data_IF_768844673183
#
_entry.id   IF_768844673183
#
_cell.length_a   1.000
_cell.length_b   1.000
_cell.length_c   1.000
_cell.angle_alpha   90.00
_cell.angle_beta   90.00
_cell.angle_gamma   90.00
#
_symmetry.space_group_name_H-M   'P 1'
#
loop_
_entity.id
_entity.type
_entity.pdbx_description
1 polymer ?
#
# COMPACT_ATOMS: atom_id res chain seq x y z
N UNK A 1 -15.03 -38.17 41.42
CA UNK A 1 -16.12 -37.83 41.40
C UNK A 1 -16.01 -36.21 42.73
N UNK A 2 -15.11 -36.01 42.77
CA UNK A 2 -14.65 -34.55 43.41
C UNK A 2 -14.57 -33.76 42.37
N UNK A 3 -13.45 -33.84 41.40
CA UNK A 3 -13.01 -32.74 40.15
C UNK A 3 -14.01 -32.15 39.71
N UNK A 4 -15.06 -33.09 39.28
CA UNK A 4 -16.16 -32.66 37.86
C UNK A 4 -17.38 -31.86 39.20
N UNK A 5 -17.07 -31.99 40.23
CA UNK A 5 -17.96 -31.15 41.37
C UNK A 5 -17.68 -29.80 42.03
N UNK A 6 -16.14 -29.39 41.48
CA UNK A 6 -15.78 -28.13 41.32
C UNK A 6 -15.24 -27.81 40.49
N UNK A 7 -15.69 -28.11 39.71
CA UNK A 7 -15.56 -27.32 37.94
C UNK A 7 -16.77 -27.38 37.68
N UNK A 8 -17.73 -27.94 37.87
CA UNK A 8 -19.34 -27.32 38.45
C UNK A 8 -19.88 -26.37 38.49
N UNK A 9 -19.10 -26.07 39.83
CA UNK A 9 -19.28 -24.94 40.98
C UNK A 9 -18.49 -23.55 40.20
N UNK A 10 -17.83 -23.78 39.86
CA UNK A 10 -16.51 -22.84 39.20
C UNK A 10 -17.49 -22.25 37.99
N UNK A 11 -17.54 -22.90 37.22
CA UNK A 11 -18.73 -22.69 35.95
C UNK A 11 -19.94 -21.65 36.18
N UNK A 12 -21.10 -22.31 37.19
CA UNK A 12 -22.05 -21.99 37.86
C UNK A 12 -21.16 -20.49 38.45
N UNK A 13 -20.32 -20.20 39.46
CA UNK A 13 -19.79 -19.20 39.87
C UNK A 13 -19.04 -17.96 38.91
N UNK A 14 -18.56 -18.01 37.74
CA UNK A 14 -18.30 -17.22 36.66
C UNK A 14 -19.53 -16.92 35.66
N UNK A 15 -20.67 -17.67 35.27
CA UNK A 15 -21.38 -17.42 35.28
C UNK A 15 -22.12 -16.65 35.73
N UNK A 16 -22.62 -16.77 36.52
CA UNK A 16 -23.48 -15.48 37.85
C UNK A 16 -22.72 -14.05 38.19
N UNK A 17 -20.93 -14.08 38.22
CA UNK A 17 -20.55 -13.14 37.93
C UNK A 17 -20.57 -12.45 36.04
N UNK A 18 -20.52 -13.09 35.67
CA UNK A 18 -21.05 -12.74 34.05
C UNK A 18 -22.16 -12.11 33.99
N UNK A 19 -23.35 -12.43 34.47
CA UNK A 19 -24.13 -11.91 34.33
C UNK A 19 -24.86 -10.60 35.25
N UNK A 20 -24.06 -10.82 35.93
CA UNK A 20 -23.81 -9.40 37.09
C UNK A 20 -23.15 -8.09 36.43
N UNK A 21 -22.18 -8.49 35.52
CA UNK A 21 -21.40 -7.75 35.13
C UNK A 21 -22.46 -7.11 33.72
N UNK A 22 -22.88 -7.83 32.91
CA UNK A 22 -23.38 -7.91 31.41
C UNK A 22 -24.91 -7.15 32.05
N UNK A 23 -25.53 -7.21 33.23
CA UNK A 23 -26.98 -6.17 33.29
C UNK A 23 -26.16 -4.92 33.88
N UNK A 24 -25.02 -4.26 34.80
CA UNK A 24 -24.68 -3.01 34.79
C UNK A 24 -24.29 -2.55 33.51
N UNK A 25 -23.96 -3.09 32.35
CA UNK A 25 -23.11 -2.60 31.36
C UNK A 25 -24.26 -2.27 30.79
N UNK A 26 -25.14 -3.46 30.49
CA UNK A 26 -26.40 -2.79 29.60
C UNK A 26 -27.52 -1.80 30.45
N UNK A 27 -27.20 -1.66 31.78
CA UNK A 27 -28.03 -0.41 32.23
C UNK A 27 -27.24 0.79 32.41
N UNK A 28 -26.13 1.09 31.92
CA UNK A 28 -25.27 1.87 31.64
C UNK A 28 -26.02 2.42 30.05
N UNK A 29 -26.34 1.86 29.22
CA UNK A 29 -26.81 1.70 27.93
C UNK A 29 -28.33 2.53 27.91
N UNK A 30 -28.98 1.92 29.29
CA UNK A 30 -30.76 3.07 29.24
C UNK A 30 -31.89 1.62 29.07
N UNK A 31 -32.58 1.79 29.72
CA UNK A 31 -33.88 0.68 30.14
C UNK A 31 -34.10 -0.02 28.46
N UNK A 32 -34.34 0.97 27.47
CA UNK A 32 -35.03 -0.21 26.36
C UNK A 32 -34.33 -0.86 25.49
N UNK A 33 -32.75 -0.97 25.96
CA UNK A 33 -31.67 -2.12 25.50
C UNK A 33 -31.95 -2.98 26.29
N UNK A 34 -32.24 -3.06 27.32
CA UNK A 34 -31.90 -4.09 28.35
C UNK A 34 -31.97 -5.42 28.14
N UNK A 35 -33.53 -5.68 27.83
CA UNK A 35 -33.83 -7.41 27.75
C UNK A 35 -33.00 -7.72 26.16
N UNK A 36 -33.12 -7.18 25.23
CA UNK A 36 -32.45 -8.17 23.93
C UNK A 36 -30.83 -7.68 24.05
N UNK A 37 -29.72 -7.26 24.78
CA UNK A 37 -29.00 -6.95 24.91
C UNK A 37 -28.10 -7.77 25.90
N UNK A 38 -28.63 -8.58 26.84
CA UNK A 38 -28.21 -8.88 28.39
C UNK A 38 -27.68 -10.38 27.55
N UNK A 39 -27.88 -11.06 26.86
CA UNK A 39 -27.69 -12.37 26.36
C UNK A 39 -26.57 -12.73 25.83
N UNK A 40 -26.33 -11.23 25.04
CA UNK A 40 -25.24 -11.10 24.17
C UNK A 40 -23.91 -10.45 25.01
N UNK A 41 -24.45 -9.71 25.51
CA UNK A 41 -23.05 -8.79 26.53
C UNK A 41 -22.51 -10.56 27.54
N UNK A 42 -23.90 -11.18 27.84
CA UNK A 42 -22.73 -12.14 28.83
C UNK A 42 -22.49 -13.24 27.84
N UNK A 43 -22.75 -13.36 26.64
CA UNK A 43 -21.58 -14.33 26.15
C UNK A 43 -20.05 -13.64 25.70
N UNK A 44 -20.20 -12.55 25.22
CA UNK A 44 -18.59 -11.30 24.78
C UNK A 44 -18.30 -11.65 26.49
N UNK A 45 -18.52 -11.20 27.59
CA UNK A 45 -17.98 -11.49 28.84
C UNK A 45 -17.07 -12.73 29.17
N UNK A 46 -18.19 -13.71 28.82
CA UNK A 46 -17.93 -15.65 29.25
C UNK A 46 -16.70 -15.58 27.87
N UNK A 47 -16.33 -15.00 26.49
CA UNK A 47 -15.60 -15.01 25.39
C UNK A 47 -14.43 -14.18 26.27
N UNK A 48 -14.84 -12.89 26.74
CA UNK A 48 -13.61 -11.90 26.51
C UNK A 48 -13.19 -11.74 27.99
N UNK A 49 -13.84 -11.68 29.38
CA UNK A 49 -13.96 -11.79 30.61
C UNK A 49 -14.52 -9.80 30.38
N UNK A 50 -13.81 -9.16 31.79
CA UNK A 50 -14.04 -7.61 32.00
C UNK A 50 -13.31 -6.65 31.20
N UNK A 51 -12.45 -7.72 30.37
CA UNK A 51 -12.21 -6.51 28.86
C UNK A 51 -13.27 -6.04 28.45
N UNK A 52 -13.94 -6.63 27.79
CA UNK A 52 -15.47 -6.50 26.85
C UNK A 52 -16.19 -5.53 27.63
N UNK A 53 -16.45 -5.70 29.03
CA UNK A 53 -16.86 -5.01 29.88
C UNK A 53 -16.83 -3.92 30.11
N UNK A 54 -15.49 -3.17 29.90
CA UNK A 54 -14.72 -2.09 29.70
C UNK A 54 -15.12 -1.64 28.61
N UNK A 55 -14.83 -2.13 27.60
CA UNK A 55 -14.86 -1.78 26.12
C UNK A 55 -16.49 -1.14 25.55
N UNK A 56 -17.37 -2.26 26.36
CA UNK A 56 -18.85 -2.16 25.95
C UNK A 56 -19.33 -0.82 26.59
N UNK A 57 -18.93 -0.79 28.15
CA UNK A 57 -19.46 0.50 28.84
C UNK A 57 -18.72 1.93 27.74
N UNK A 58 -17.51 2.22 27.33
CA UNK A 58 -17.26 3.16 26.77
C UNK A 58 -17.28 3.21 25.29
N UNK A 59 -17.59 2.01 24.56
CA UNK A 59 -18.39 2.40 23.01
C UNK A 59 -19.83 2.49 22.78
N UNK A 60 -20.38 1.94 23.93
CA UNK A 60 -22.14 1.53 24.37
C UNK A 60 -22.90 0.34 23.56
N UNK A 61 -23.82 0.21 23.31
CA UNK A 61 -24.32 -0.56 22.50
C UNK A 61 -24.25 -1.64 21.06
N UNK A 62 -23.77 -0.48 20.32
CA UNK A 62 -23.11 -0.66 18.98
C UNK A 62 -21.90 -1.66 18.65
N UNK A 63 -21.03 -1.25 20.64
CA UNK A 63 -19.98 -1.96 20.20
C UNK A 63 -20.09 -3.51 20.56
N UNK A 64 -21.09 -4.36 21.01
CA UNK A 64 -21.93 -5.70 20.94
C UNK A 64 -22.05 -6.36 19.78
N UNK A 65 -22.49 -5.70 18.83
CA UNK A 65 -22.41 -6.16 17.15
C UNK A 65 -20.73 -6.24 16.81
N UNK A 66 -19.74 -5.01 16.83
CA UNK A 66 -18.79 -5.25 16.41
C UNK A 66 -17.82 -6.43 16.83
N UNK A 67 -17.98 -6.35 18.35
CA UNK A 67 -17.60 -7.45 18.92
C UNK A 67 -17.72 -9.33 18.38
N UNK A 68 -19.43 -9.39 18.57
CA UNK A 68 -19.75 -10.58 17.89
C UNK A 68 -19.18 -10.55 16.55
N UNK A 69 -18.95 -9.56 15.44
CA UNK A 69 -18.23 -9.72 14.11
C UNK A 69 -16.94 -10.23 14.02
N UNK A 70 -16.10 -9.10 14.56
CA UNK A 70 -14.59 -9.16 14.69
C UNK A 70 -14.02 -9.60 15.94
N UNK A 71 -14.37 -10.35 16.89
CA UNK A 71 -14.09 -10.90 17.83
C UNK A 71 -12.99 -10.14 18.50
N UNK A 72 -12.27 -11.19 19.30
CA UNK A 72 -10.64 -10.11 19.68
C UNK A 72 -10.52 -9.42 18.97
N UNK A 73 -9.99 -9.46 17.48
CA UNK A 73 -9.43 -8.07 16.93
C UNK A 73 -10.33 -6.73 17.19
N UNK A 74 -11.76 -7.16 16.95
CA UNK A 74 -12.34 -6.09 17.45
C UNK A 74 -12.25 -5.40 18.48
N UNK A 75 -12.27 -6.59 19.63
CA UNK A 75 -11.96 -6.28 21.06
C UNK A 75 -10.69 -4.81 21.50
N UNK A 76 -9.26 -5.69 20.83
CA UNK A 76 -8.15 -4.57 20.32
C UNK A 76 -8.36 -3.13 19.93
N UNK A 77 -9.29 -3.35 18.90
CA UNK A 77 -9.37 -2.29 18.16
C UNK A 77 -10.04 -1.19 19.18
N UNK A 78 -11.13 -1.70 19.45
CA UNK A 78 -12.53 -0.52 20.40
C UNK A 78 -11.73 -0.44 21.62
N UNK A 79 -10.97 -1.34 22.59
CA UNK A 79 -10.34 -1.24 23.71
C UNK A 79 -9.11 0.15 23.63
N UNK A 80 -8.56 0.10 22.34
CA UNK A 80 -7.46 0.86 22.03
C UNK A 80 -7.78 2.47 21.87
N UNK A 81 -8.53 2.46 20.78
CA UNK A 81 -9.41 3.50 19.94
C UNK A 81 -10.81 3.83 20.42
N UNK A 82 -11.44 3.22 20.91
CA UNK A 82 -13.25 3.57 21.39
C UNK A 82 -13.55 3.96 20.32
N UNK A 83 -14.67 4.94 20.38
CA UNK A 83 -15.34 5.14 19.44
C UNK A 83 -14.38 5.57 18.02
N UNK A 84 -13.94 6.03 17.42
CA UNK A 84 -13.04 5.93 16.76
C UNK A 84 -12.13 4.42 16.20
N UNK A 85 -12.55 3.66 16.70
CA UNK A 85 -12.28 2.36 16.12
C UNK A 85 -13.96 1.82 15.98
N UNK A 86 -14.47 2.50 16.67
CA UNK A 86 -16.10 1.55 16.26
C UNK A 86 -16.57 2.24 15.01
N UNK A 87 -16.24 3.58 14.79
CA UNK A 87 -16.25 4.17 13.37
C UNK A 87 -15.70 3.56 12.01
N UNK A 88 -14.10 3.59 12.36
CA UNK A 88 -13.00 2.56 11.82
C UNK A 88 -13.94 1.20 11.12
N UNK A 89 -14.00 0.42 12.32
CA UNK A 89 -15.04 -0.75 12.27
C UNK A 89 -16.07 -0.87 11.47
N UNK A 90 -16.72 0.20 11.66
CA UNK A 90 -18.34 0.32 11.44
C UNK A 90 -17.99 0.48 9.13
N UNK A 91 -17.28 0.99 9.52
CA UNK A 91 -16.73 1.64 7.62
C UNK A 91 -15.89 0.65 6.93
N UNK A 92 -14.45 -0.13 7.61
CA UNK A 92 -13.14 -0.42 6.83
C UNK A 92 -13.15 -1.86 7.62
N UNK A 93 -14.15 -2.32 8.52
CA UNK A 93 -13.86 -3.67 9.52
C UNK A 93 -13.05 -4.87 9.03
N UNK A 94 -13.24 -5.18 8.02
CA UNK A 94 -12.38 -6.43 7.90
C UNK A 94 -10.83 -6.04 7.44
N UNK A 95 -10.90 -4.68 6.48
CA UNK A 95 -9.53 -4.25 6.23
C UNK A 95 -9.00 -3.92 7.78
N UNK A 96 -9.23 -3.11 8.59
CA UNK A 96 -9.15 -2.33 9.82
C UNK A 96 -8.45 -3.43 10.55
N UNK A 97 -9.03 -4.70 10.30
CA UNK A 97 -8.59 -6.45 11.20
C UNK A 97 -7.63 -7.02 10.78
N UNK A 98 -7.69 -6.77 9.15
CA UNK A 98 -6.46 -7.22 8.44
C UNK A 98 -4.89 -6.60 8.61
N UNK A 99 -5.44 -5.00 8.54
CA UNK A 99 -4.47 -4.17 8.82
C UNK A 99 -3.50 -4.51 10.18
N UNK A 100 -4.50 -4.78 11.37
CA UNK A 100 -4.28 -4.76 12.50
C UNK A 100 -3.14 -6.16 12.85
N UNK A 101 -3.71 -6.98 11.94
CA UNK A 101 -3.51 -8.74 12.04
C UNK A 101 -1.73 -8.12 11.43
N UNK A 102 -1.25 -7.74 10.57
CA UNK A 102 -0.23 -7.31 9.73
C UNK A 102 0.84 -6.64 9.67
N UNK A 103 0.10 -5.14 10.24
CA UNK A 103 1.28 -4.00 10.92
C UNK A 103 0.84 -3.75 12.03
N UNK A 104 0.07 -4.04 12.79
CA UNK A 104 0.05 -3.65 14.40
C UNK A 104 -1.44 -2.66 14.42
N UNK A 105 -1.38 -2.31 15.75
CA UNK A 105 -1.91 -0.82 16.01
C UNK A 105 -1.67 0.62 15.03
N UNK A 106 -0.38 0.77 15.21
CA UNK A 106 0.24 1.74 14.20
C UNK A 106 -1.25 2.12 13.06
N UNK A 107 -1.07 0.86 12.02
CA UNK A 107 -1.61 0.71 10.88
C UNK A 107 -3.61 1.11 11.01
N UNK A 108 -3.97 0.78 11.91
CA UNK A 108 -4.91 0.81 12.72
C UNK A 108 -5.17 2.46 13.15
N UNK A 109 -4.10 2.57 14.07
CA UNK A 109 -3.87 4.30 14.03
C UNK A 109 -3.49 5.14 12.88
N UNK A 110 -3.28 5.08 11.58
CA UNK A 110 -3.06 5.26 10.63
C UNK A 110 -4.44 5.73 9.81
N UNK A 111 -4.82 4.58 9.92
CA UNK A 111 -6.41 4.44 9.22
C UNK A 111 -7.66 5.54 9.76
N UNK A 112 -7.31 5.23 10.82
CA UNK A 112 -8.42 6.55 11.86
C UNK A 112 -7.80 7.71 11.94
N UNK A 113 -6.86 8.23 11.70
CA UNK A 113 -6.06 9.78 11.47
C UNK A 113 -6.52 10.35 9.79
N UNK A 114 -6.58 9.18 8.26
CA UNK A 114 -6.80 9.43 7.42
C UNK A 114 -7.38 8.29 7.18
N UNK A 115 -8.89 8.83 7.40
CA UNK A 115 -10.34 7.90 6.87
C UNK A 115 -10.33 7.82 4.95
N UNK A 116 -10.69 6.32 4.45
CA UNK A 116 -10.53 6.13 3.52
C UNK A 116 -9.40 6.40 2.48
N UNK A 117 -8.09 6.90 2.72
CA UNK A 117 -6.67 6.81 2.32
C UNK A 117 -6.20 6.36 2.88
N UNK A 118 -6.09 5.83 4.03
CA UNK A 118 -5.06 5.37 5.27
C UNK A 118 -4.55 3.96 4.50
N UNK A 119 -5.75 3.22 4.37
CA UNK A 119 -6.12 1.85 3.69
C UNK A 119 -4.99 1.76 2.46
N UNK A 120 -5.49 2.48 1.30
CA UNK A 120 -4.90 2.65 0.14
C UNK A 120 -3.44 3.14 0.40
N UNK A 121 -2.68 3.60 1.18
CA UNK A 121 -1.26 4.20 1.20
C UNK A 121 -0.83 2.79 1.68
N UNK A 122 -1.61 2.50 3.10
CA UNK A 122 -0.61 1.50 3.72
C UNK A 122 -0.72 0.00 2.41
N UNK A 123 -2.09 0.09 1.88
CA UNK A 123 -1.91 -1.41 0.86
C UNK A 123 -0.72 -1.08 -0.33
N UNK A 124 -0.60 -0.24 -0.22
CA UNK A 124 0.67 0.24 -1.54
C UNK A 124 2.06 0.20 -0.61
N UNK A 125 2.59 0.49 0.29
CA UNK A 125 3.92 1.24 0.78
C UNK A 125 4.04 0.48 1.90
N UNK A 126 3.14 -0.27 2.45
CA UNK A 126 3.22 -0.90 3.89
C UNK A 126 3.50 -0.39 4.86
N UNK A 127 3.96 -0.81 5.98
CA UNK A 127 4.58 -0.56 7.29
C UNK A 127 5.89 0.37 7.22
N UNK A 128 6.20 0.60 6.00
CA UNK A 128 7.34 2.04 6.09
C UNK A 128 6.76 3.46 6.23
N UNK A 129 5.73 3.75 5.99
CA UNK A 129 4.42 4.58 6.17
C UNK A 129 3.81 4.99 7.33
N UNK A 130 4.03 3.87 8.10
CA UNK A 130 3.68 4.18 9.90
C UNK A 130 4.83 4.68 10.60
N UNK A 131 6.22 4.71 10.08
CA UNK A 131 6.97 5.79 10.89
C UNK A 131 6.94 7.14 10.65
N UNK A 132 6.36 7.81 10.10
CA UNK A 132 6.19 8.61 9.12
C UNK A 132 4.51 9.60 9.87
N UNK A 133 4.67 10.66 10.47
CA UNK A 133 3.59 11.65 10.49
C UNK A 133 3.43 12.52 9.73
N UNK A 134 2.10 12.17 8.94
CA UNK A 134 2.07 12.79 7.62
C UNK A 134 0.52 13.47 7.65
N UNK A 135 0.66 14.59 7.12
CA UNK A 135 -1.17 15.26 6.66
C UNK A 135 -1.81 14.14 5.83
N UNK A 136 -3.34 14.96 6.35
CA UNK A 136 -4.17 13.62 5.37
C UNK A 136 -3.87 14.52 3.68
N UNK A 137 -3.72 15.59 3.38
CA UNK A 137 -2.81 15.87 2.18
C UNK A 137 -1.80 15.28 1.65
N UNK A 138 -1.01 15.52 2.52
CA UNK A 138 0.12 14.21 2.28
C UNK A 138 0.31 13.18 1.83
N UNK A 139 -0.94 12.43 2.50
CA UNK A 139 -1.25 11.43 2.03
C UNK A 139 -2.28 11.30 1.03
N UNK A 140 -3.01 12.11 0.51
CA UNK A 140 -3.60 12.02 -0.72
C UNK A 140 -2.80 11.99 -2.09
N UNK A 141 -1.94 12.47 -1.30
CA UNK A 141 -0.62 12.93 -2.37
C UNK A 141 0.12 11.82 -2.71
N UNK A 142 0.68 11.24 -1.44
CA UNK A 142 1.48 10.38 -1.54
C UNK A 142 0.32 8.55 -2.09
N UNK A 143 -0.76 8.65 -2.23
CA UNK A 143 -1.55 7.67 -3.11
C UNK A 143 -1.53 8.05 -3.81
N UNK A 144 -1.83 9.43 -4.92
CA UNK A 144 -1.45 9.80 -6.01
C UNK A 144 -0.69 9.61 -6.82
N UNK A 145 0.88 9.42 -5.93
CA UNK A 145 2.04 9.44 -6.30
C UNK A 145 2.75 7.82 -6.82
N UNK A 146 1.58 6.85 -5.96
CA UNK A 146 2.21 5.99 -5.59
C UNK A 146 2.29 5.18 -6.77
N UNK A 147 1.74 5.44 -8.09
CA UNK A 147 2.21 4.38 -9.60
C UNK A 147 3.42 5.13 -9.40
N UNK A 148 3.77 6.02 -10.09
CA UNK A 148 5.06 7.00 -10.38
C UNK A 148 6.57 6.41 -9.74
N UNK A 149 6.25 6.79 -7.96
CA UNK A 149 7.27 6.13 -7.22
C UNK A 149 7.36 4.30 -7.22
N UNK A 150 6.72 3.65 -7.48
CA UNK A 150 6.63 2.08 -7.70
C UNK A 150 7.17 2.23 -9.21
N UNK A 151 6.75 2.80 -10.60
CA UNK A 151 7.56 2.97 -11.57
C UNK A 151 9.15 3.01 -11.75
N UNK A 152 9.35 3.98 -10.67
CA UNK A 152 10.60 4.45 -10.50
C UNK A 152 11.90 3.08 -10.00
N UNK A 153 11.15 2.06 -9.36
CA UNK A 153 11.93 1.18 -8.61
C UNK A 153 12.66 1.58 -7.60
N UNK A 154 12.67 2.87 -7.29
CA UNK A 154 13.14 3.36 -5.79
C UNK A 154 12.24 3.76 -4.66
N UNK A 155 11.13 2.68 -4.62
CA UNK A 155 10.20 3.40 -3.85
C UNK A 155 11.05 3.37 -1.72
N UNK A 156 11.83 2.10 -1.64
CA UNK A 156 12.29 2.41 -0.53
C UNK A 156 13.07 4.04 0.03
N UNK A 157 13.56 3.93 -1.34
CA UNK A 157 14.97 5.18 -1.13
C UNK A 157 13.70 7.00 -1.02
N UNK A 158 12.56 6.78 -1.91
CA UNK A 158 11.87 7.95 -1.94
C UNK A 158 10.56 7.90 -0.47
N UNK A 159 10.72 6.74 0.32
CA UNK A 159 9.82 6.46 1.22
C UNK A 159 10.54 7.26 2.70
N UNK A 160 12.15 6.76 1.91
CA UNK A 160 13.44 7.26 3.29
C UNK A 160 13.07 8.88 3.31
N UNK A 161 12.91 9.40 2.10
CA UNK A 161 13.41 10.90 2.34
C UNK A 161 11.85 11.56 2.73
N UNK A 162 10.68 10.72 2.57
CA UNK A 162 9.47 11.41 3.49
C UNK A 162 9.62 11.19 4.75
N UNK A 163 9.94 10.21 5.03
CA UNK A 163 10.59 9.75 6.47
C UNK A 163 11.36 10.53 7.08
N UNK A 164 11.74 11.21 6.35
CA UNK A 164 13.14 12.59 6.92
C UNK A 164 12.44 13.88 6.93
N UNK A 165 12.23 13.73 5.85
CA UNK A 165 11.87 15.48 5.70
C UNK A 165 9.56 15.79 5.41
N UNK A 166 9.06 14.66 6.01
CA UNK A 166 7.88 14.56 5.86
C UNK A 166 6.74 15.66 5.15
N UNK A 167 5.97 16.22 5.48
CA UNK A 167 4.65 16.72 4.22
C UNK A 167 6.14 17.31 3.40
N UNK A 168 7.14 18.46 3.59
CA UNK A 168 7.55 18.95 2.61
C UNK A 168 8.10 18.15 1.57
N UNK A 169 8.53 16.97 1.66
CA UNK A 169 9.09 16.35 0.86
C UNK A 169 7.74 15.41 -0.21
N UNK A 170 6.56 15.03 0.02
CA UNK A 170 5.67 15.23 -0.35
C UNK A 170 5.22 16.28 -1.51
N UNK A 171 5.06 17.46 -0.57
CA UNK A 171 4.81 18.72 -1.55
C UNK A 171 6.42 18.98 -2.64
N UNK A 172 6.88 18.92 -2.47
CA UNK A 172 7.79 18.89 -3.72
C UNK A 172 7.82 18.09 -4.76
N UNK A 173 7.58 16.50 -4.11
CA UNK A 173 7.76 15.39 -5.02
C UNK A 173 6.03 15.49 -5.84
N UNK A 174 5.11 16.12 -5.64
CA UNK A 174 4.22 16.87 -6.22
C UNK A 174 4.28 17.69 -6.80
N UNK A 175 4.69 18.56 -6.77
CA UNK A 175 5.20 19.64 -7.62
C UNK A 175 6.02 19.53 -8.87
N UNK A 176 6.48 18.93 -8.85
CA UNK A 176 7.39 18.09 -9.81
C UNK A 176 8.19 16.88 -9.69
N UNK A 177 6.19 16.01 -10.08
CA UNK A 177 6.23 14.94 -10.04
C UNK A 177 6.68 14.52 -11.97
N UNK A 178 6.16 15.33 -12.44
CA UNK A 178 6.44 15.17 -14.05
C UNK A 178 8.45 15.12 -14.40
N UNK A 179 8.80 15.28 -13.39
CA UNK A 179 10.41 16.04 -13.79
C UNK A 179 11.31 15.05 -12.78
N UNK A 180 10.46 14.83 -11.64
CA UNK A 180 11.41 14.08 -10.56
C UNK A 180 11.29 12.11 -10.77
N UNK A 181 10.63 12.10 -11.50
CA UNK A 181 10.52 10.46 -11.84
C UNK A 181 11.08 10.51 -12.83
N UNK A 182 11.75 11.09 -13.50
CA UNK A 182 12.02 11.54 -14.88
C UNK A 182 13.95 11.13 -14.34
N UNK A 183 14.74 9.40 -14.62
CA UNK A 183 15.69 9.14 -14.76
C UNK A 183 16.80 9.77 -13.65
N UNK A 184 17.43 10.86 -14.08
CA UNK A 184 18.99 11.16 -13.54
C UNK A 184 18.46 12.36 -12.84
N UNK A 185 17.22 12.58 -12.54
CA UNK A 185 17.08 13.94 -11.60
C UNK A 185 15.90 13.29 -10.40
N UNK A 186 15.95 12.39 -10.14
CA UNK A 186 15.36 10.86 -9.13
C UNK A 186 16.68 10.92 -8.68
N UNK A 187 17.68 11.06 -9.13
CA UNK A 187 18.88 10.21 -8.73
C UNK A 187 19.57 11.53 -7.61
N UNK A 188 19.62 12.06 -8.17
CA UNK A 188 20.34 13.38 -7.90
C UNK A 188 19.65 14.26 -6.86
N UNK A 189 18.05 14.33 -6.53
CA UNK A 189 17.64 14.30 -5.55
C UNK A 189 17.13 13.18 -4.38
N UNK A 190 17.55 12.01 -4.70
CA UNK A 190 17.68 10.95 -3.99
C UNK A 190 19.01 11.11 -3.15
N UNK A 191 19.65 11.16 -3.62
CA UNK A 191 21.36 11.77 -2.89
C UNK A 191 21.34 13.02 -2.08
N UNK A 192 20.77 14.13 -2.07
CA UNK A 192 20.75 15.08 -1.51
C UNK A 192 19.43 15.87 -1.59
N UNK A 193 18.29 15.76 -1.27
CA UNK A 193 16.91 16.10 -0.96
C UNK A 193 16.96 17.37 -0.56
N UNK A 194 17.64 18.25 0.29
CA UNK A 194 17.23 18.77 1.38
C UNK A 194 17.80 20.23 0.03
N UNK A 195 18.47 20.35 -0.32
CA UNK A 195 18.57 21.72 -1.31
C UNK A 195 17.48 22.43 -2.58
N UNK A 196 16.56 20.81 -2.50
CA UNK A 196 15.85 20.73 -3.32
C UNK A 196 14.32 21.35 -2.53
N UNK A 197 14.28 20.47 -1.34
CA UNK A 197 13.22 20.84 -0.67
C UNK A 197 13.19 22.39 0.03
N UNK A 198 14.26 22.95 0.28
CA UNK A 198 14.62 24.06 0.45
C UNK A 198 14.23 25.49 -0.30
N UNK A 199 13.88 24.66 -1.67
CA UNK A 199 14.19 25.40 -2.75
C UNK A 199 14.92 26.52 -2.91
N UNK A 200 16.37 25.99 -2.58
CA UNK A 200 17.85 26.24 -3.26
C UNK A 200 18.52 25.94 -4.21
N UNK A 201 17.97 24.34 -4.54
CA UNK A 201 18.12 24.20 -6.08
C UNK A 201 16.85 23.91 -6.82
N UNK A 202 16.79 24.54 -7.86
CA UNK A 202 15.72 24.22 -9.14
C UNK A 202 16.09 23.04 -9.51
N UNK A 203 14.53 22.05 -10.02
CA UNK A 203 15.16 20.98 -10.87
C UNK A 203 14.85 21.74 -12.34
N UNK A 204 16.38 21.89 -13.04
CA UNK A 204 16.26 22.50 -14.24
C UNK A 204 16.52 21.37 -15.12
N UNK A 205 15.41 21.20 -15.34
CA UNK A 205 15.04 19.90 -16.87
C UNK A 205 15.85 20.94 -17.84
N UNK A 206 17.47 21.08 -18.14
CA UNK A 206 17.27 20.96 -19.87
C UNK A 206 16.49 19.97 -20.78
N UNK A 207 15.22 20.97 -21.17
CA UNK A 207 14.51 20.22 -21.88
C UNK A 207 15.33 19.06 -22.57
N UNK A 208 14.64 18.10 -22.95
CA UNK A 208 15.40 16.81 -23.82
C UNK A 208 15.52 17.11 -24.96
N UNK A 209 15.06 18.17 -25.83
CA UNK A 209 15.24 19.13 -26.69
C UNK A 209 16.50 19.59 -26.74
N UNK A 210 17.06 20.53 -25.76
CA UNK A 210 18.28 20.68 -25.93
C UNK A 210 19.61 19.54 -26.05
N UNK A 211 19.60 18.31 -24.85
CA UNK A 211 20.67 17.44 -24.92
C UNK A 211 20.06 16.68 -26.33
N UNK A 212 18.95 16.62 -27.46
CA UNK A 212 18.72 15.86 -28.42
C UNK A 212 19.01 17.08 -29.61
N UNK A 213 19.05 18.30 -29.26
CA UNK A 213 20.00 19.41 -30.07
C UNK A 213 21.54 19.28 -30.16
N UNK A 214 22.32 19.24 -28.68
CA UNK A 214 23.44 18.62 -28.27
C UNK A 214 24.47 17.70 -29.36
N UNK A 215 23.42 16.27 -28.49
CA UNK A 215 23.95 15.02 -29.31
C UNK A 215 23.49 15.03 -30.97
N UNK A 216 22.64 15.92 -31.31
CA UNK A 216 22.19 16.05 -32.34
C UNK A 216 23.10 17.23 -33.55
N UNK A 217 24.16 17.38 -32.87
CA UNK A 217 25.02 18.60 -33.32
C UNK A 217 26.10 17.92 -32.85
N UNK A 218 26.64 17.20 -31.81
CA UNK A 218 28.08 16.92 -31.67
C UNK A 218 27.88 15.38 -32.45
N UNK A 219 26.75 14.71 -33.02
CA UNK A 219 26.29 13.40 -33.80
C UNK A 219 27.21 13.61 -35.41
N UNK A 220 28.61 13.21 -35.79
CA UNK A 220 28.17 13.47 -36.96
C UNK A 220 27.30 12.16 -37.60
N UNK A 221 26.41 13.08 -38.95
CA UNK A 221 25.57 12.47 -39.29
C UNK A 221 25.89 11.47 -40.54
N UNK A 222 26.91 12.09 -41.13
CA UNK A 222 27.54 11.44 -42.41
C UNK A 222 27.80 10.20 -41.83
N UNK A 223 28.82 9.89 -40.64
CA UNK A 223 29.44 8.66 -40.11
C UNK A 223 27.83 7.86 -39.98
N UNK A 224 26.69 8.26 -39.57
CA UNK A 224 25.57 7.51 -39.17
C UNK A 224 24.74 7.12 -40.67
N UNK A 225 24.71 7.73 -41.32
CA UNK A 225 24.40 7.65 -42.40
C UNK A 225 25.12 7.07 -43.23
N UNK A 226 26.42 6.73 -43.57
CA UNK A 226 27.21 5.87 -44.42
C UNK A 226 27.17 4.51 -43.87
N UNK A 227 26.80 3.79 -42.34
CA UNK A 227 27.03 3.12 -41.33
C UNK A 227 25.70 2.35 -41.77
N UNK A 228 24.69 3.09 -41.62
CA UNK A 228 23.31 2.67 -42.53
C UNK A 228 23.32 1.95 -43.61
N UNK A 229 23.82 3.06 -44.33
CA UNK A 229 24.17 2.75 -46.66
C UNK A 229 24.68 1.36 -46.60
N UNK A 230 25.90 1.38 -45.63
CA UNK A 230 26.83 -0.38 -45.93
C UNK A 230 26.10 -0.93 -44.64
N UNK A 231 25.22 -0.97 -43.92
CA UNK A 231 24.46 -2.12 -43.30
C UNK A 231 23.18 -2.80 -44.31
N UNK A 232 22.86 -2.06 -45.07
CA UNK A 232 21.86 -1.87 -46.04
C UNK A 232 21.96 -2.65 -47.36
N UNK A 233 23.63 -2.56 -47.80
CA UNK A 233 24.05 -3.07 -49.19
C UNK A 233 24.60 -4.09 -48.62
N UNK A 234 25.03 -4.35 -47.59
CA UNK A 234 26.04 -5.43 -47.10
C UNK A 234 24.61 -6.75 -47.04
N UNK A 235 23.74 -6.32 -46.47
CA UNK A 235 22.41 -7.03 -46.30
C UNK A 235 21.47 -7.39 -47.37
N UNK A 236 21.20 -6.58 -48.37
CA UNK A 236 21.12 -7.31 -49.39
C UNK A 236 21.90 -7.73 -50.84
N UNK A 237 23.48 -8.01 -50.78
CA UNK A 237 24.50 -8.37 -51.14
C UNK A 237 24.55 -10.36 -50.71
N UNK A 238 24.25 -9.99 -49.30
CA UNK A 238 23.84 -11.31 -48.96
C UNK A 238 22.30 -11.91 -49.15
N UNK A 239 21.83 -11.40 -49.53
CA UNK A 239 20.27 -11.59 -50.04
C UNK A 239 20.24 -11.86 -51.81
N UNK A 240 21.12 -11.17 -52.22
CA UNK A 240 21.63 -11.59 -53.72
C UNK A 240 22.07 -13.09 -53.69
N UNK A 241 23.48 -13.20 -52.85
CA UNK A 241 23.74 -14.23 -53.01
C UNK A 241 23.28 -15.74 -53.06
N UNK A 242 22.20 -15.55 -51.65
CA UNK A 242 21.66 -16.36 -51.38
C UNK A 242 20.72 -16.85 -52.50
N UNK A 243 20.17 -15.79 -52.87
CA UNK A 243 19.10 -15.91 -54.48
C UNK A 243 19.93 -17.05 -55.30
N UNK A 244 21.24 -16.20 -55.70
CA UNK A 244 22.07 -17.56 -56.63
C UNK A 244 22.30 -18.47 -56.46
N UNK A 245 22.72 -18.81 -55.14
CA UNK A 245 23.12 -20.40 -54.48
C UNK A 245 22.03 -21.31 -55.26
N UNK A 246 20.61 -21.16 -54.18
CA UNK A 246 19.38 -21.55 -54.92
C UNK A 246 18.75 -21.88 -56.53
N UNK A 247 19.33 -20.88 -57.01
CA UNK A 247 19.31 -20.81 -58.69
C UNK A 247 20.07 -22.47 -59.00
N UNK A 248 21.32 -21.93 -58.76
CA UNK A 248 22.59 -23.00 -58.90
C UNK A 248 22.24 -24.39 -59.01
N UNK A 249 21.33 -24.74 -57.44
CA UNK A 249 21.45 -25.83 -57.58
C UNK A 249 20.04 -26.51 -57.89
N UNK A 250 18.87 -25.27 -58.56
CA UNK A 250 17.77 -25.60 -59.61
C UNK A 250 18.56 -26.36 -60.80
N UNK A 251 19.65 -26.31 -61.16
CA UNK A 251 20.31 -26.14 -62.81
C UNK A 251 20.98 -27.69 -62.24
N UNK A 252 21.53 -28.06 -61.15
CA UNK A 252 21.96 -29.28 -61.15
C UNK A 252 21.13 -30.91 -61.22
N UNK A 253 19.62 -30.11 -60.85
CA UNK A 253 18.92 -31.18 -60.39
C UNK A 253 17.90 -31.11 -61.57
N UNK A 254 17.74 -30.84 -62.61
CA UNK A 254 16.78 -30.94 -63.87
C UNK A 254 17.19 -32.28 -64.64
N UNK A 255 16.39 -33.33 -64.19
CA UNK A 255 16.41 -34.45 -64.73
C UNK A 255 15.96 -34.47 -65.84
N UNK A 256 17.06 -33.82 -67.31
CA UNK A 256 16.75 -34.17 -68.49
C UNK A 256 17.81 -35.01 -68.59
N UNK A 257 17.92 -36.38 -68.13
CA UNK A 257 18.37 -37.53 -68.49
C UNK A 257 17.00 -38.38 -69.92
N UNK A 258 17.41 -37.57 -71.01
CA UNK A 258 17.19 -38.17 -72.74
C UNK A 258 17.90 -37.47 -73.26
N UNK A 259 18.42 -37.36 -74.48
CA UNK A 259 18.59 -36.48 -75.31
C UNK A 259 17.69 -36.28 -76.46
#
# INVERSE_FOLDING_TARGET
>A
MNVLLVALSLLCAQSAVARRVAREVVESFGREAVEAAEPRVVRLLEAYGEEAAVVLRRVGPSGIQTLERFGASGLRILARFGDDGLRLLAVEGESAVAALARYGEGAVELMIRHPGVGREVLATFGSQILRTPLRTESMVTLGRLAEPIRQSGRSAEVLGVIEKFGDRACDFLWRNKGTVFLGAVLATFLHDPQPYIDGVKQLVVEPAGRIAHDAAAQTNWTLVTLSGLLIVSAWLGIRWAWSSRRARAYVLDSPSGRP
#
